data_IF_977494096249
#
_entry.id   IF_977494096249
#
_cell.length_a   1.000
_cell.length_b   1.000
_cell.length_c   1.000
_cell.angle_alpha   90.00
_cell.angle_beta   90.00
_cell.angle_gamma   90.00
#
_symmetry.space_group_name_H-M   'P 1'
#
loop_
_entity.id
_entity.type
_entity.pdbx_description
1 polymer ?
2 non-polymer ?
3 water ?
#
# COMPACT_ATOMS: atom_id res chain seq x y z
N UNK A 6 18.52 4.29 14.90
CA UNK A 6 19.33 4.03 13.68
C UNK A 6 18.39 3.53 12.56
N UNK A 7 18.51 4.10 11.36
CA UNK A 7 17.67 3.78 10.19
C UNK A 7 18.34 2.68 9.39
N UNK A 8 17.75 1.46 9.44
CA UNK A 8 18.46 0.18 9.26
C UNK A 8 17.58 -0.91 8.63
N UNK A 9 16.24 -0.81 8.58
CA UNK A 9 15.42 -1.81 7.86
C UNK A 9 15.25 -1.39 6.41
N UNK A 10 15.34 -2.35 5.48
CA UNK A 10 15.26 -2.06 4.02
C UNK A 10 14.16 -2.92 3.44
N UNK A 11 12.94 -2.40 3.25
CA UNK A 11 11.92 -3.15 2.53
C UNK A 11 12.42 -3.50 1.14
N UNK A 12 11.96 -4.62 0.58
CA UNK A 12 12.32 -4.97 -0.79
C UNK A 12 11.75 -3.94 -1.79
N UNK A 13 12.29 -3.99 -2.99
CA UNK A 13 11.91 -3.10 -4.11
C UNK A 13 10.37 -3.07 -4.21
N UNK A 14 9.80 -1.88 -4.28
CA UNK A 14 8.36 -1.63 -4.62
C UNK A 14 7.47 -2.32 -3.59
N UNK A 15 7.93 -2.38 -2.34
CA UNK A 15 7.19 -3.02 -1.24
C UNK A 15 5.91 -2.23 -0.90
N UNK A 16 4.82 -2.94 -0.70
CA UNK A 16 3.59 -2.34 -0.17
C UNK A 16 2.74 -3.38 0.56
N UNK A 17 2.00 -2.90 1.54
CA UNK A 17 0.91 -3.69 2.15
C UNK A 17 -0.32 -3.59 1.23
N UNK A 18 -0.86 -4.71 0.81
CA UNK A 18 -2.05 -4.79 -0.08
C UNK A 18 -3.31 -4.80 0.77
N UNK A 19 -3.30 -5.63 1.81
CA UNK A 19 -4.45 -5.79 2.71
C UNK A 19 -3.93 -6.41 4.00
N UNK A 20 -4.83 -6.65 4.95
CA UNK A 20 -4.51 -7.44 6.17
C UNK A 20 -3.83 -8.75 5.73
N UNK A 21 -2.61 -8.96 6.18
CA UNK A 21 -1.87 -10.21 5.95
C UNK A 21 -1.36 -10.38 4.52
N UNK A 22 -1.36 -9.35 3.67
CA UNK A 22 -0.96 -9.51 2.25
C UNK A 22 -0.04 -8.35 1.85
N UNK A 23 1.13 -8.70 1.32
CA UNK A 23 2.15 -7.74 0.86
C UNK A 23 2.51 -8.04 -0.58
N UNK A 24 3.08 -7.04 -1.26
CA UNK A 24 3.60 -7.16 -2.63
C UNK A 24 4.99 -6.53 -2.67
N UNK A 25 5.83 -7.05 -3.55
CA UNK A 25 7.16 -6.45 -3.80
C UNK A 25 7.79 -7.04 -5.05
N UNK A 26 8.95 -6.49 -5.40
CA UNK A 26 9.93 -7.14 -6.27
C UNK A 26 10.77 -8.14 -5.48
N UNK A 27 11.85 -8.58 -6.09
CA UNK A 27 12.61 -9.74 -5.59
C UNK A 27 13.39 -9.32 -4.35
N UNK A 28 13.16 -9.95 -3.19
CA UNK A 28 13.94 -9.64 -2.00
C UNK A 28 15.37 -10.15 -2.10
N UNK A 29 16.32 -9.41 -1.56
CA UNK A 29 17.71 -9.90 -1.42
C UNK A 29 18.08 -9.81 0.06
N UNK A 30 19.30 -10.20 0.43
CA UNK A 30 19.67 -10.41 1.85
C UNK A 30 19.60 -9.08 2.62
N UNK A 31 19.73 -7.93 1.93
CA UNK A 31 19.61 -6.60 2.55
C UNK A 31 18.19 -6.40 3.10
N UNK A 32 17.20 -7.16 2.58
CA UNK A 32 15.76 -7.00 2.90
C UNK A 32 15.32 -8.00 3.96
N UNK A 33 16.15 -8.99 4.34
CA UNK A 33 15.71 -10.10 5.22
C UNK A 33 15.33 -9.57 6.61
N UNK A 34 16.09 -8.66 7.21
CA UNK A 34 15.77 -8.17 8.57
C UNK A 34 14.38 -7.48 8.54
N UNK A 35 14.09 -6.70 7.50
CA UNK A 35 12.75 -6.10 7.33
C UNK A 35 11.66 -7.19 7.21
N UNK A 36 11.84 -8.17 6.32
CA UNK A 36 10.82 -9.22 6.08
C UNK A 36 10.58 -10.00 7.38
N UNK A 37 11.59 -10.15 8.22
CA UNK A 37 11.44 -10.88 9.52
C UNK A 37 10.41 -10.15 10.38
N UNK A 38 10.29 -8.81 10.28
CA UNK A 38 9.35 -8.01 11.11
C UNK A 38 7.89 -8.32 10.73
N UNK A 39 7.67 -8.91 9.55
CA UNK A 39 6.29 -9.17 9.07
C UNK A 39 5.77 -10.52 9.56
N UNK A 40 6.61 -11.43 10.08
CA UNK A 40 6.16 -12.77 10.51
C UNK A 40 5.45 -13.51 9.39
N UNK A 41 6.07 -13.58 8.21
CA UNK A 41 5.45 -14.23 7.02
C UNK A 41 5.24 -15.72 7.29
N UNK A 42 4.13 -16.25 6.79
CA UNK A 42 3.91 -17.71 6.72
C UNK A 42 4.26 -18.22 5.31
N UNK A 43 4.15 -17.35 4.29
CA UNK A 43 4.12 -17.74 2.87
C UNK A 43 4.77 -16.67 1.99
N UNK A 44 5.32 -17.13 0.86
CA UNK A 44 5.68 -16.27 -0.29
C UNK A 44 4.99 -16.87 -1.51
N UNK A 45 4.33 -16.01 -2.31
CA UNK A 45 3.83 -16.38 -3.66
C UNK A 45 4.79 -15.77 -4.65
N UNK A 46 5.58 -16.61 -5.33
CA UNK A 46 6.65 -16.15 -6.24
C UNK A 46 6.19 -16.41 -7.67
N UNK A 47 6.13 -15.37 -8.50
CA UNK A 47 5.45 -15.46 -9.81
C UNK A 47 6.43 -15.57 -10.99
N UNK A 48 7.68 -15.96 -10.77
CA UNK A 48 8.69 -16.11 -11.84
C UNK A 48 9.17 -17.57 -11.90
N UNK A 49 9.56 -18.05 -13.09
CA UNK A 49 10.01 -19.44 -13.25
C UNK A 49 11.46 -19.70 -12.80
N UNK A 50 12.27 -18.67 -12.60
CA UNK A 50 13.70 -18.85 -12.26
C UNK A 50 13.81 -19.53 -10.89
N UNK A 51 14.78 -20.44 -10.69
CA UNK A 51 14.98 -21.05 -9.38
C UNK A 51 15.23 -20.01 -8.30
N UNK A 52 14.73 -20.24 -7.10
CA UNK A 52 14.97 -19.38 -5.93
C UNK A 52 16.44 -19.48 -5.54
N UNK A 53 17.14 -18.34 -5.36
CA UNK A 53 18.54 -18.36 -4.93
C UNK A 53 18.74 -19.03 -3.56
N UNK A 54 19.93 -19.59 -3.35
CA UNK A 54 20.30 -20.32 -2.10
C UNK A 54 20.11 -19.39 -0.90
N UNK A 55 20.56 -18.15 -1.00
CA UNK A 55 20.43 -17.10 0.04
C UNK A 55 18.96 -17.06 0.52
N UNK A 56 18.05 -16.85 -0.42
CA UNK A 56 16.58 -16.75 -0.16
C UNK A 56 16.05 -18.07 0.43
N UNK A 57 16.46 -19.21 -0.12
CA UNK A 57 16.00 -20.52 0.38
C UNK A 57 16.42 -20.69 1.84
N UNK A 58 17.63 -20.26 2.20
CA UNK A 58 18.08 -20.42 3.62
C UNK A 58 17.22 -19.50 4.51
N UNK A 59 16.88 -18.31 4.01
CA UNK A 59 16.00 -17.36 4.73
C UNK A 59 14.62 -18.00 4.98
N UNK A 60 14.06 -18.63 3.95
CA UNK A 60 12.73 -19.29 4.07
C UNK A 60 12.81 -20.42 5.11
N UNK A 61 13.83 -21.25 5.02
CA UNK A 61 13.98 -22.44 5.91
C UNK A 61 14.19 -21.93 7.35
N UNK A 62 15.03 -20.91 7.54
CA UNK A 62 15.31 -20.39 8.89
C UNK A 62 14.04 -19.82 9.52
N UNK A 63 13.10 -19.27 8.74
CA UNK A 63 11.95 -18.49 9.26
C UNK A 63 10.64 -19.28 9.13
N UNK A 64 10.70 -20.52 8.62
CA UNK A 64 9.51 -21.38 8.50
C UNK A 64 8.54 -20.85 7.46
N UNK A 65 9.03 -20.23 6.39
CA UNK A 65 8.19 -19.63 5.32
C UNK A 65 8.02 -20.63 4.17
N UNK A 66 6.78 -20.87 3.76
CA UNK A 66 6.44 -21.79 2.66
C UNK A 66 6.53 -21.01 1.34
N UNK A 67 7.17 -21.60 0.33
CA UNK A 67 7.33 -20.99 -1.01
C UNK A 67 6.32 -21.63 -1.97
N UNK A 68 5.41 -20.83 -2.51
CA UNK A 68 4.51 -21.20 -3.61
C UNK A 68 5.04 -20.53 -4.88
N UNK A 69 5.45 -21.32 -5.87
CA UNK A 69 6.01 -20.77 -7.13
C UNK A 69 5.03 -21.08 -8.27
N UNK A 70 4.62 -20.04 -8.99
CA UNK A 70 3.79 -20.12 -10.21
C UNK A 70 4.54 -19.36 -11.29
N UNK A 71 5.29 -20.08 -12.11
CA UNK A 71 6.30 -19.49 -12.99
C UNK A 71 5.68 -18.91 -14.24
N UNK A 72 5.26 -17.65 -14.17
CA UNK A 72 4.69 -16.94 -15.34
C UNK A 72 5.84 -16.50 -16.25
N UNK A 73 5.85 -16.98 -17.50
CA UNK A 73 6.90 -16.66 -18.49
C UNK A 73 6.72 -15.21 -18.92
N UNK A 74 7.84 -14.52 -19.17
CA UNK A 74 7.88 -13.10 -19.55
C UNK A 74 7.65 -12.91 -21.04
N UNK A 75 6.85 -11.89 -21.40
CA UNK A 75 6.70 -11.38 -22.79
C UNK A 75 6.62 -9.85 -22.70
N UNK A 76 6.98 -9.15 -23.78
CA UNK A 76 6.85 -7.67 -23.86
C UNK A 76 5.74 -7.31 -24.86
N UNK A 77 4.95 -6.28 -24.51
CA UNK A 77 3.91 -5.63 -25.37
C UNK A 77 4.47 -5.48 -26.78
N UNK A 78 3.69 -5.72 -27.87
CA UNK A 78 2.31 -6.20 -27.80
C UNK A 78 2.13 -7.72 -27.99
N UNK A 79 3.15 -8.51 -27.64
CA UNK A 79 3.18 -9.98 -27.80
C UNK A 79 3.00 -10.62 -26.42
N UNK A 80 2.00 -10.15 -25.67
CA UNK A 80 1.81 -10.43 -24.23
C UNK A 80 0.49 -11.18 -24.03
N UNK A 81 0.58 -12.47 -23.67
CA UNK A 81 -0.57 -13.30 -23.24
C UNK A 81 -0.30 -13.76 -21.81
N UNK A 82 -0.81 -13.01 -20.82
CA UNK A 82 -0.76 -13.30 -19.35
C UNK A 82 -1.44 -14.66 -19.12
N UNK A 83 -0.78 -15.61 -18.42
CA UNK A 83 -1.35 -16.95 -18.29
C UNK A 83 -2.41 -16.95 -17.16
N UNK A 84 -3.66 -17.02 -17.60
CA UNK A 84 -4.88 -17.08 -16.77
C UNK A 84 -4.77 -18.19 -15.71
N UNK A 85 -4.33 -19.38 -16.09
CA UNK A 85 -4.30 -20.53 -15.15
C UNK A 85 -3.36 -20.23 -13.97
N UNK A 86 -2.16 -19.74 -14.24
CA UNK A 86 -1.13 -19.49 -13.20
C UNK A 86 -1.62 -18.38 -12.28
N UNK A 87 -2.22 -17.32 -12.82
CA UNK A 87 -2.80 -16.24 -11.97
C UNK A 87 -3.85 -16.86 -11.04
N UNK A 88 -4.71 -17.72 -11.59
CA UNK A 88 -5.83 -18.29 -10.80
C UNK A 88 -5.28 -19.25 -9.74
N UNK A 89 -4.25 -20.03 -10.05
CA UNK A 89 -3.63 -20.92 -9.03
C UNK A 89 -3.04 -20.05 -7.91
N UNK A 90 -2.38 -18.93 -8.25
CA UNK A 90 -1.80 -18.01 -7.25
C UNK A 90 -2.94 -17.40 -6.41
N UNK A 91 -4.04 -17.04 -7.05
CA UNK A 91 -5.20 -16.43 -6.34
C UNK A 91 -5.80 -17.42 -5.35
N UNK A 92 -5.91 -18.70 -5.72
CA UNK A 92 -6.45 -19.78 -4.83
C UNK A 92 -5.57 -19.82 -3.56
N UNK A 93 -4.25 -19.73 -3.68
CA UNK A 93 -3.33 -19.73 -2.50
C UNK A 93 -3.52 -18.43 -1.70
N UNK A 94 -3.57 -17.30 -2.39
CA UNK A 94 -3.67 -15.96 -1.77
C UNK A 94 -4.93 -15.85 -0.89
N UNK A 95 -6.05 -16.44 -1.31
CA UNK A 95 -7.36 -16.25 -0.63
C UNK A 95 -7.44 -17.13 0.62
N UNK A 96 -6.53 -18.07 0.80
CA UNK A 96 -6.52 -18.98 1.98
C UNK A 96 -5.80 -18.28 3.13
N UNK A 97 -6.55 -17.85 4.14
CA UNK A 97 -6.03 -17.04 5.27
C UNK A 97 -5.01 -17.84 6.07
N UNK A 98 -5.01 -19.17 6.01
CA UNK A 98 -3.99 -20.00 6.71
C UNK A 98 -2.59 -19.70 6.14
N UNK A 99 -2.49 -19.14 4.93
CA UNK A 99 -1.19 -18.83 4.28
C UNK A 99 -0.70 -17.43 4.68
N UNK A 100 -1.52 -16.66 5.39
CA UNK A 100 -1.19 -15.25 5.75
C UNK A 100 -0.37 -15.26 7.03
N UNK A 101 0.52 -14.26 7.25
CA UNK A 101 0.86 -13.24 6.26
C UNK A 101 1.63 -13.79 5.05
N UNK A 102 1.31 -13.24 3.88
CA UNK A 102 1.87 -13.69 2.58
C UNK A 102 2.49 -12.50 1.86
N UNK A 103 3.67 -12.71 1.29
CA UNK A 103 4.32 -11.74 0.37
C UNK A 103 4.21 -12.28 -1.04
N UNK A 104 3.58 -11.50 -1.91
CA UNK A 104 3.55 -11.76 -3.38
C UNK A 104 4.76 -11.04 -3.97
N UNK A 105 5.59 -11.75 -4.75
CA UNK A 105 6.66 -11.02 -5.45
C UNK A 105 6.98 -11.65 -6.80
N UNK A 106 7.48 -10.79 -7.67
CA UNK A 106 8.07 -11.17 -8.97
C UNK A 106 9.47 -10.57 -8.98
N UNK A 107 9.89 -9.93 -10.05
CA UNK A 107 11.28 -9.36 -10.12
C UNK A 107 11.27 -7.89 -9.66
N UNK A 108 10.48 -7.06 -10.32
CA UNK A 108 10.28 -5.64 -9.93
C UNK A 108 8.92 -5.46 -9.27
N UNK A 109 8.02 -6.42 -9.37
CA UNK A 109 6.71 -6.29 -8.71
C UNK A 109 5.71 -5.45 -9.45
N UNK A 110 5.87 -5.22 -10.76
CA UNK A 110 4.95 -4.31 -11.53
C UNK A 110 3.90 -5.08 -12.33
N UNK A 111 4.30 -6.08 -13.11
CA UNK A 111 3.43 -6.73 -14.12
C UNK A 111 2.75 -7.99 -13.53
N UNK A 112 3.53 -9.02 -13.20
CA UNK A 112 2.95 -10.29 -12.70
C UNK A 112 2.26 -10.02 -11.36
N UNK A 113 2.99 -9.42 -10.42
CA UNK A 113 2.46 -9.06 -9.09
C UNK A 113 1.27 -8.09 -9.31
N UNK A 114 1.40 -7.12 -10.21
CA UNK A 114 0.32 -6.13 -10.44
C UNK A 114 -0.95 -6.80 -10.92
N UNK A 115 -0.85 -7.77 -11.83
CA UNK A 115 -2.03 -8.48 -12.38
C UNK A 115 -2.69 -9.31 -11.26
N UNK A 116 -1.91 -10.01 -10.43
CA UNK A 116 -2.50 -10.84 -9.36
C UNK A 116 -3.26 -9.91 -8.41
N UNK A 117 -2.63 -8.81 -7.97
CA UNK A 117 -3.27 -7.88 -7.02
C UNK A 117 -4.53 -7.27 -7.66
N UNK A 118 -4.48 -6.91 -8.96
CA UNK A 118 -5.66 -6.35 -9.64
C UNK A 118 -6.82 -7.34 -9.64
N UNK A 119 -6.55 -8.62 -9.86
CA UNK A 119 -7.59 -9.66 -9.86
C UNK A 119 -8.15 -9.84 -8.45
N UNK A 120 -7.31 -9.77 -7.41
CA UNK A 120 -7.80 -9.74 -6.02
C UNK A 120 -8.77 -8.56 -5.85
N UNK A 121 -8.40 -7.37 -6.33
CA UNK A 121 -9.26 -6.17 -6.15
C UNK A 121 -10.59 -6.39 -6.86
N UNK A 122 -10.59 -7.06 -8.00
CA UNK A 122 -11.86 -7.32 -8.73
C UNK A 122 -12.74 -8.25 -7.89
N UNK A 123 -12.15 -9.24 -7.24
CA UNK A 123 -12.90 -10.10 -6.29
C UNK A 123 -13.42 -9.28 -5.09
N UNK A 124 -12.70 -8.24 -4.67
CA UNK A 124 -13.10 -7.31 -3.56
C UNK A 124 -14.08 -6.24 -4.05
N UNK A 125 -14.56 -6.34 -5.29
CA UNK A 125 -15.66 -5.53 -5.90
C UNK A 125 -15.22 -4.08 -6.14
N UNK A 126 -13.93 -3.83 -6.29
CA UNK A 126 -13.44 -2.48 -6.66
C UNK A 126 -13.84 -2.18 -8.09
N UNK A 127 -14.24 -0.96 -8.37
CA UNK A 127 -14.48 -0.53 -9.77
C UNK A 127 -13.15 -0.59 -10.53
N UNK A 128 -13.26 -0.83 -11.83
CA UNK A 128 -12.07 -1.04 -12.69
C UNK A 128 -11.14 0.17 -12.62
N UNK A 129 -11.67 1.40 -12.66
CA UNK A 129 -10.80 2.60 -12.65
C UNK A 129 -9.96 2.62 -11.38
N UNK A 130 -10.50 2.18 -10.24
CA UNK A 130 -9.75 2.15 -8.95
C UNK A 130 -8.67 1.07 -9.00
N UNK A 131 -8.98 -0.07 -9.61
CA UNK A 131 -8.00 -1.17 -9.77
C UNK A 131 -6.84 -0.68 -10.64
N UNK A 132 -7.16 -0.06 -11.77
CA UNK A 132 -6.15 0.40 -12.74
C UNK A 132 -5.27 1.50 -12.11
N UNK A 133 -5.87 2.37 -11.31
CA UNK A 133 -5.10 3.45 -10.65
C UNK A 133 -4.04 2.83 -9.74
N UNK A 134 -4.40 1.82 -8.97
CA UNK A 134 -3.43 1.17 -8.06
C UNK A 134 -2.33 0.49 -8.91
N UNK A 135 -2.73 -0.26 -9.93
CA UNK A 135 -1.80 -0.95 -10.83
C UNK A 135 -0.79 0.07 -11.40
N UNK A 136 -1.29 1.21 -11.88
CA UNK A 136 -0.50 2.28 -12.54
C UNK A 136 0.49 2.88 -11.53
N UNK A 137 0.07 3.02 -10.27
CA UNK A 137 0.91 3.65 -9.25
C UNK A 137 2.23 2.86 -9.13
N UNK A 138 2.17 1.53 -9.18
CA UNK A 138 3.37 0.67 -9.10
C UNK A 138 4.05 0.57 -10.46
N UNK A 139 3.31 0.38 -11.53
CA UNK A 139 3.93 0.12 -12.86
C UNK A 139 4.54 1.41 -13.43
N UNK A 140 3.99 2.58 -13.11
CA UNK A 140 4.52 3.90 -13.50
C UNK A 140 4.75 3.92 -15.02
N UNK A 141 5.96 4.22 -15.51
CA UNK A 141 6.19 4.36 -16.96
C UNK A 141 6.12 3.01 -17.67
N UNK A 142 6.09 1.89 -16.94
CA UNK A 142 6.02 0.54 -17.54
C UNK A 142 4.58 0.00 -17.48
N UNK A 143 3.58 0.82 -17.15
CA UNK A 143 2.17 0.39 -17.20
C UNK A 143 1.87 -0.16 -18.60
N UNK A 144 1.23 -1.30 -18.66
CA UNK A 144 0.89 -1.99 -19.93
C UNK A 144 -0.62 -2.05 -20.07
N UNK A 145 -1.15 -1.65 -21.20
CA UNK A 145 -2.60 -1.80 -21.47
C UNK A 145 -2.97 -3.28 -21.37
N UNK A 146 -2.12 -4.18 -21.83
CA UNK A 146 -2.44 -5.63 -21.85
C UNK A 146 -2.67 -6.15 -20.41
N UNK A 147 -1.93 -5.65 -19.42
CA UNK A 147 -2.14 -6.06 -18.01
C UNK A 147 -3.55 -5.62 -17.59
N UNK A 148 -3.93 -4.40 -17.97
CA UNK A 148 -5.23 -3.83 -17.54
C UNK A 148 -6.37 -4.53 -18.30
N UNK A 149 -6.15 -4.84 -19.58
CA UNK A 149 -7.15 -5.59 -20.37
C UNK A 149 -7.38 -6.98 -19.73
N UNK A 150 -6.31 -7.64 -19.29
CA UNK A 150 -6.39 -8.95 -18.59
C UNK A 150 -7.33 -8.80 -17.38
N UNK A 151 -7.14 -7.74 -16.58
CA UNK A 151 -7.99 -7.49 -15.40
C UNK A 151 -9.43 -7.19 -15.85
N UNK A 152 -9.60 -6.43 -16.91
CA UNK A 152 -10.94 -6.01 -17.43
C UNK A 152 -11.75 -7.26 -17.76
N UNK A 153 -11.14 -8.24 -18.40
CA UNK A 153 -11.93 -9.39 -18.91
C UNK A 153 -11.89 -10.57 -17.93
N UNK A 154 -11.11 -10.52 -16.87
CA UNK A 154 -11.01 -11.57 -15.85
C UNK A 154 -12.39 -11.87 -15.28
N UNK A 155 -12.86 -13.09 -15.47
CA UNK A 155 -14.19 -13.55 -15.02
C UNK A 155 -14.04 -13.98 -13.56
N UNK A 156 -14.70 -13.28 -12.64
CA UNK A 156 -14.59 -13.58 -11.18
C UNK A 156 -15.46 -14.81 -10.75
N UNK A 157 -16.37 -15.29 -11.61
CA UNK A 157 -17.42 -16.29 -11.28
C UNK A 157 -16.88 -17.45 -10.42
N UNK A 158 -15.75 -18.06 -10.79
CA UNK A 158 -15.24 -19.29 -10.12
C UNK A 158 -14.78 -19.04 -8.67
N UNK A 159 -14.55 -17.78 -8.29
CA UNK A 159 -14.02 -17.38 -6.97
C UNK A 159 -15.09 -16.71 -6.10
N UNK A 160 -16.31 -16.55 -6.65
CA UNK A 160 -17.50 -16.05 -5.92
C UNK A 160 -18.24 -17.23 -5.27
N UNK B 6 -22.12 -5.53 -9.67
CA UNK B 6 -20.93 -6.27 -9.14
C UNK B 6 -19.87 -5.27 -8.65
N UNK B 7 -19.03 -4.74 -9.56
CA UNK B 7 -17.87 -3.85 -9.23
C UNK B 7 -18.42 -2.47 -8.87
N UNK B 8 -18.37 -2.11 -7.58
CA UNK B 8 -19.22 -1.07 -6.95
C UNK B 8 -18.47 -0.31 -5.86
N UNK B 9 -17.33 -0.77 -5.33
CA UNK B 9 -16.58 -0.02 -4.28
C UNK B 9 -15.57 0.92 -4.96
N UNK B 10 -15.46 2.13 -4.45
CA UNK B 10 -14.58 3.18 -4.99
C UNK B 10 -13.72 3.73 -3.86
N UNK B 11 -12.49 3.19 -3.67
CA UNK B 11 -11.56 3.80 -2.72
C UNK B 11 -11.33 5.27 -3.05
N UNK B 12 -11.07 6.11 -2.02
CA UNK B 12 -10.77 7.51 -2.29
C UNK B 12 -9.47 7.67 -3.10
N UNK B 13 -9.25 8.86 -3.66
CA UNK B 13 -8.05 9.31 -4.41
C UNK B 13 -6.78 8.80 -3.70
N UNK B 14 -5.91 8.12 -4.40
CA UNK B 14 -4.54 7.78 -3.90
C UNK B 14 -4.61 6.94 -2.61
N UNK B 15 -5.62 6.09 -2.50
CA UNK B 15 -5.85 5.23 -1.32
C UNK B 15 -4.78 4.14 -1.24
N UNK B 16 -4.27 3.92 -0.04
CA UNK B 16 -3.39 2.76 0.25
C UNK B 16 -3.44 2.39 1.73
N UNK B 17 -3.22 1.13 1.99
CA UNK B 17 -2.93 0.64 3.35
C UNK B 17 -1.46 0.92 3.65
N UNK B 18 -1.19 1.59 4.74
CA UNK B 18 0.19 1.96 5.17
C UNK B 18 0.73 0.83 6.06
N UNK B 19 -0.10 0.37 7.00
CA UNK B 19 0.31 -0.65 7.98
C UNK B 19 -0.96 -1.25 8.58
N UNK B 20 -0.81 -2.21 9.47
CA UNK B 20 -1.96 -2.75 10.24
C UNK B 20 -2.71 -1.55 10.84
N UNK B 21 -3.99 -1.41 10.50
CA UNK B 21 -4.87 -0.38 11.05
C UNK B 21 -4.58 1.04 10.57
N UNK B 22 -3.76 1.26 9.55
CA UNK B 22 -3.39 2.62 9.08
C UNK B 22 -3.52 2.69 7.56
N UNK B 23 -4.27 3.69 7.10
CA UNK B 23 -4.55 3.97 5.68
C UNK B 23 -4.16 5.41 5.37
N UNK B 24 -3.95 5.68 4.09
CA UNK B 24 -3.69 7.04 3.58
C UNK B 24 -4.58 7.26 2.34
N UNK B 25 -4.96 8.49 2.10
CA UNK B 25 -5.68 8.87 0.86
C UNK B 25 -5.70 10.38 0.70
N UNK B 26 -6.25 10.82 -0.42
CA UNK B 26 -6.78 12.18 -0.61
C UNK B 26 -8.18 12.29 -0.04
N UNK B 27 -8.86 13.37 -0.38
CA UNK B 27 -10.14 13.75 0.28
C UNK B 27 -11.24 12.81 -0.19
N UNK B 28 -11.89 12.05 0.74
CA UNK B 28 -13.01 11.21 0.36
C UNK B 28 -14.22 12.06 -0.06
N UNK B 29 -14.97 11.59 -1.04
CA UNK B 29 -16.30 12.18 -1.36
C UNK B 29 -17.35 11.07 -1.20
N UNK B 30 -18.63 11.39 -1.40
CA UNK B 30 -19.75 10.45 -1.09
C UNK B 30 -19.60 9.15 -1.90
N UNK B 31 -18.99 9.17 -3.10
CA UNK B 31 -18.79 7.96 -3.94
C UNK B 31 -17.87 6.96 -3.24
N UNK B 32 -17.08 7.42 -2.27
CA UNK B 32 -16.07 6.59 -1.55
C UNK B 32 -16.61 6.07 -0.22
N UNK B 33 -17.78 6.53 0.23
CA UNK B 33 -18.23 6.21 1.61
C UNK B 33 -18.48 4.71 1.78
N UNK B 34 -19.10 4.03 0.82
CA UNK B 34 -19.39 2.57 0.96
C UNK B 34 -18.05 1.81 1.09
N UNK B 35 -17.02 2.22 0.34
CA UNK B 35 -15.68 1.59 0.48
C UNK B 35 -15.13 1.86 1.89
N UNK B 36 -15.20 3.10 2.35
CA UNK B 36 -14.62 3.44 3.69
C UNK B 36 -15.34 2.64 4.79
N UNK B 37 -16.62 2.34 4.60
CA UNK B 37 -17.39 1.55 5.58
C UNK B 37 -16.76 0.17 5.76
N UNK B 38 -16.22 -0.42 4.70
CA UNK B 38 -15.64 -1.78 4.75
C UNK B 38 -14.39 -1.77 5.64
N UNK B 39 -13.76 -0.61 5.91
CA UNK B 39 -12.53 -0.57 6.72
C UNK B 39 -12.79 -0.51 8.23
N UNK B 40 -14.02 -0.24 8.67
CA UNK B 40 -14.34 -0.15 10.11
C UNK B 40 -13.49 0.93 10.80
N UNK B 41 -13.34 2.09 10.17
CA UNK B 41 -12.50 3.18 10.74
C UNK B 41 -13.01 3.61 12.13
N UNK B 42 -12.08 3.85 13.03
CA UNK B 42 -12.33 4.56 14.31
C UNK B 42 -11.98 6.04 14.19
N UNK B 43 -11.03 6.38 13.31
CA UNK B 43 -10.39 7.72 13.32
C UNK B 43 -10.11 8.16 11.90
N UNK B 44 -10.15 9.48 11.70
CA UNK B 44 -9.57 10.16 10.54
C UNK B 44 -8.60 11.21 11.07
N UNK B 45 -7.38 11.18 10.57
CA UNK B 45 -6.40 12.28 10.73
C UNK B 45 -6.46 13.13 9.45
N UNK B 46 -6.95 14.35 9.57
CA UNK B 46 -7.18 15.29 8.46
C UNK B 46 -6.14 16.41 8.60
N UNK B 47 -5.32 16.60 7.57
CA UNK B 47 -4.12 17.45 7.68
C UNK B 47 -4.30 18.81 6.99
N UNK B 48 -5.52 19.21 6.65
CA UNK B 48 -5.80 20.53 6.03
C UNK B 48 -6.55 21.43 7.00
N UNK B 49 -6.38 22.76 6.91
CA UNK B 49 -7.08 23.70 7.78
C UNK B 49 -8.54 23.99 7.40
N UNK B 50 -8.96 23.68 6.17
CA UNK B 50 -10.35 23.99 5.72
C UNK B 50 -11.34 23.21 6.58
N UNK B 51 -12.47 23.84 6.98
CA UNK B 51 -13.54 23.12 7.68
C UNK B 51 -13.95 21.87 6.87
N UNK B 52 -14.22 20.78 7.57
CA UNK B 52 -14.71 19.53 6.96
C UNK B 52 -16.08 19.81 6.35
N UNK B 53 -16.34 19.40 5.09
CA UNK B 53 -17.66 19.61 4.48
C UNK B 53 -18.78 18.86 5.21
N UNK B 54 -20.00 19.37 5.09
CA UNK B 54 -21.19 18.82 5.81
C UNK B 54 -21.39 17.34 5.42
N UNK B 55 -21.28 17.01 4.14
CA UNK B 55 -21.40 15.64 3.59
C UNK B 55 -20.48 14.68 4.37
N UNK B 56 -19.20 15.04 4.45
CA UNK B 56 -18.15 14.23 5.11
C UNK B 56 -18.41 14.20 6.61
N UNK B 57 -18.80 15.34 7.21
CA UNK B 57 -19.09 15.38 8.67
C UNK B 57 -20.22 14.41 8.99
N UNK B 58 -21.29 14.39 8.18
CA UNK B 58 -22.45 13.51 8.46
C UNK B 58 -21.98 12.06 8.37
N UNK B 59 -21.10 11.74 7.41
CA UNK B 59 -20.57 10.37 7.24
C UNK B 59 -19.77 9.99 8.49
N UNK B 60 -18.88 10.87 8.96
CA UNK B 60 -18.07 10.59 10.18
C UNK B 60 -19.02 10.29 11.34
N UNK B 61 -20.02 11.14 11.52
CA UNK B 61 -20.90 11.06 12.71
C UNK B 61 -21.69 9.74 12.66
N UNK B 62 -22.32 9.45 11.52
CA UNK B 62 -23.15 8.24 11.28
C UNK B 62 -22.33 6.97 11.54
N UNK B 63 -21.06 6.99 11.14
CA UNK B 63 -20.20 5.78 11.15
C UNK B 63 -19.40 5.68 12.45
N UNK B 64 -19.56 6.62 13.38
CA UNK B 64 -18.83 6.55 14.67
C UNK B 64 -17.34 6.75 14.50
N UNK B 65 -16.94 7.68 13.64
CA UNK B 65 -15.50 7.96 13.35
C UNK B 65 -15.13 9.27 14.05
N UNK B 66 -14.02 9.26 14.78
CA UNK B 66 -13.46 10.48 15.42
C UNK B 66 -12.60 11.23 14.38
N UNK B 67 -12.83 12.53 14.25
CA UNK B 67 -12.01 13.45 13.44
C UNK B 67 -10.91 14.08 14.31
N UNK B 68 -9.67 13.87 13.91
CA UNK B 68 -8.48 14.61 14.41
C UNK B 68 -8.01 15.55 13.31
N UNK B 69 -8.12 16.86 13.51
CA UNK B 69 -7.75 17.84 12.46
C UNK B 69 -6.48 18.54 12.92
N UNK B 70 -5.41 18.41 12.16
CA UNK B 70 -4.13 19.13 12.36
C UNK B 70 -3.86 19.91 11.08
N UNK B 71 -4.36 21.15 11.03
CA UNK B 71 -4.36 21.96 9.81
C UNK B 71 -2.96 22.40 9.46
N UNK B 72 -2.37 21.82 8.43
CA UNK B 72 -1.06 22.26 7.91
C UNK B 72 -1.33 23.22 6.75
N UNK B 73 -0.82 24.46 6.82
CA UNK B 73 -1.13 25.58 5.89
C UNK B 73 -0.24 25.49 4.64
N UNK B 77 5.98 24.87 -3.58
CA UNK B 77 7.48 24.99 -3.56
C UNK B 77 7.90 26.16 -4.43
N UNK B 78 9.03 26.86 -4.12
CA UNK B 78 9.86 26.55 -2.96
C UNK B 78 9.52 27.34 -1.69
N UNK B 79 8.25 27.71 -1.51
CA UNK B 79 7.77 28.51 -0.33
C UNK B 79 6.96 27.59 0.59
N UNK B 80 7.43 26.35 0.78
CA UNK B 80 6.79 25.34 1.67
C UNK B 80 7.50 25.39 3.03
N UNK B 81 6.72 25.38 4.11
CA UNK B 81 7.18 25.30 5.51
C UNK B 81 6.28 24.29 6.23
N UNK B 82 6.76 23.05 6.43
CA UNK B 82 6.00 21.97 7.13
C UNK B 82 6.19 22.15 8.64
N UNK B 83 5.11 22.41 9.41
CA UNK B 83 5.22 22.61 10.85
C UNK B 83 5.46 21.28 11.61
N UNK B 84 6.62 21.20 12.23
CA UNK B 84 7.08 20.06 13.06
C UNK B 84 6.00 19.70 14.10
N UNK B 85 5.43 20.68 14.78
CA UNK B 85 4.47 20.47 15.91
C UNK B 85 3.24 19.67 15.46
N UNK B 86 2.61 20.06 14.34
CA UNK B 86 1.36 19.42 13.84
C UNK B 86 1.67 17.97 13.47
N UNK B 87 2.81 17.72 12.81
CA UNK B 87 3.19 16.33 12.43
C UNK B 87 3.40 15.49 13.70
N UNK B 88 4.04 16.07 14.72
CA UNK B 88 4.31 15.38 16.01
C UNK B 88 2.97 14.99 16.69
N UNK B 89 2.03 15.94 16.72
CA UNK B 89 0.67 15.73 17.31
C UNK B 89 -0.03 14.59 16.55
N UNK B 90 0.04 14.62 15.22
CA UNK B 90 -0.57 13.59 14.34
C UNK B 90 0.10 12.23 14.59
N UNK B 91 1.43 12.19 14.72
CA UNK B 91 2.12 10.90 14.98
C UNK B 91 1.64 10.29 16.30
N UNK B 92 1.45 11.11 17.33
CA UNK B 92 0.98 10.62 18.65
C UNK B 92 -0.36 9.90 18.48
N UNK B 93 -1.27 10.44 17.67
CA UNK B 93 -2.59 9.78 17.39
C UNK B 93 -2.34 8.45 16.68
N UNK B 94 -1.48 8.44 15.67
CA UNK B 94 -1.19 7.24 14.85
C UNK B 94 -0.61 6.12 15.74
N UNK B 95 0.18 6.49 16.75
CA UNK B 95 0.92 5.52 17.57
C UNK B 95 0.01 4.93 18.65
N UNK B 96 -1.17 5.51 18.91
CA UNK B 96 -2.14 4.95 19.88
C UNK B 96 -3.05 3.98 19.12
N UNK B 97 -2.89 2.68 19.35
CA UNK B 97 -3.65 1.60 18.66
C UNK B 97 -5.15 1.75 18.96
N UNK B 98 -5.56 2.41 20.05
CA UNK B 98 -7.00 2.64 20.33
C UNK B 98 -7.64 3.46 19.21
N UNK B 99 -6.84 4.21 18.45
CA UNK B 99 -7.38 5.06 17.36
C UNK B 99 -7.50 4.28 16.06
N UNK B 100 -6.99 3.05 15.99
CA UNK B 100 -6.98 2.22 14.76
C UNK B 100 -8.32 1.53 14.64
N UNK B 101 -8.85 1.27 13.42
CA UNK B 101 -8.22 1.72 12.16
C UNK B 101 -8.37 3.23 11.91
N UNK B 102 -7.30 3.81 11.35
CA UNK B 102 -7.21 5.27 11.12
C UNK B 102 -6.88 5.52 9.65
N UNK B 103 -7.59 6.46 9.06
CA UNK B 103 -7.31 6.99 7.72
C UNK B 103 -6.68 8.37 7.86
N UNK B 104 -5.47 8.52 7.33
CA UNK B 104 -4.79 9.83 7.15
C UNK B 104 -5.22 10.39 5.81
N UNK B 105 -5.70 11.62 5.76
CA UNK B 105 -5.95 12.24 4.45
C UNK B 105 -5.71 13.74 4.45
N UNK B 106 -5.38 14.21 3.27
CA UNK B 106 -5.27 15.64 2.95
C UNK B 106 -6.20 15.89 1.75
N UNK B 107 -5.80 16.67 0.76
CA UNK B 107 -6.66 16.93 -0.42
C UNK B 107 -6.38 15.87 -1.48
N UNK B 108 -5.12 15.72 -1.89
CA UNK B 108 -4.75 14.68 -2.89
C UNK B 108 -3.99 13.52 -2.21
N UNK B 109 -3.51 13.71 -1.00
CA UNK B 109 -2.82 12.66 -0.25
C UNK B 109 -1.36 12.51 -0.63
N UNK B 110 -0.72 13.52 -1.18
CA UNK B 110 0.67 13.45 -1.68
C UNK B 110 1.66 14.12 -0.72
N UNK B 111 1.39 15.35 -0.29
CA UNK B 111 2.42 16.19 0.40
C UNK B 111 2.28 16.06 1.91
N UNK B 112 1.18 16.53 2.46
CA UNK B 112 0.98 16.54 3.93
C UNK B 112 0.88 15.10 4.40
N UNK B 113 0.04 14.31 3.75
CA UNK B 113 -0.13 12.87 4.06
C UNK B 113 1.22 12.16 3.85
N UNK B 114 1.91 12.44 2.74
CA UNK B 114 3.20 11.81 2.44
C UNK B 114 4.23 12.11 3.53
N UNK B 115 4.24 13.34 4.06
CA UNK B 115 5.23 13.74 5.12
C UNK B 115 4.91 12.99 6.40
N UNK B 116 3.62 12.89 6.78
CA UNK B 116 3.28 12.17 8.03
C UNK B 116 3.67 10.70 7.89
N UNK B 117 3.33 10.06 6.78
CA UNK B 117 3.70 8.65 6.57
C UNK B 117 5.22 8.48 6.61
N UNK B 118 5.97 9.36 5.94
CA UNK B 118 7.44 9.26 5.90
C UNK B 118 8.04 9.34 7.30
N UNK B 119 7.49 10.21 8.16
CA UNK B 119 7.95 10.34 9.56
C UNK B 119 7.61 9.05 10.35
N UNK B 120 6.44 8.46 10.13
CA UNK B 120 6.09 7.14 10.73
C UNK B 120 7.14 6.10 10.31
N UNK B 121 7.52 6.07 9.03
CA UNK B 121 8.52 5.08 8.52
C UNK B 121 9.85 5.32 9.23
N UNK B 122 10.19 6.57 9.53
CA UNK B 122 11.47 6.87 10.21
C UNK B 122 11.41 6.25 11.62
N UNK B 123 10.27 6.34 12.31
CA UNK B 123 10.10 5.71 13.64
C UNK B 123 10.17 4.19 13.51
N UNK B 124 9.77 3.62 12.37
CA UNK B 124 9.81 2.16 12.10
C UNK B 124 11.20 1.73 11.62
N UNK B 125 12.17 2.66 11.58
CA UNK B 125 13.61 2.39 11.34
C UNK B 125 13.89 2.09 9.86
N UNK B 126 13.05 2.55 8.95
CA UNK B 126 13.29 2.40 7.50
C UNK B 126 14.45 3.29 7.09
N UNK B 127 15.28 2.81 6.17
CA UNK B 127 16.33 3.61 5.50
C UNK B 127 15.66 4.77 4.74
N UNK B 128 16.31 5.93 4.67
CA UNK B 128 15.70 7.11 4.02
C UNK B 128 15.36 6.77 2.56
N UNK B 129 16.22 6.08 1.82
CA UNK B 129 15.91 5.80 0.37
C UNK B 129 14.59 5.03 0.25
N UNK B 130 14.30 4.11 1.16
CA UNK B 130 13.05 3.31 1.13
C UNK B 130 11.86 4.22 1.45
N UNK B 131 12.04 5.14 2.40
CA UNK B 131 11.00 6.11 2.78
C UNK B 131 10.67 7.01 1.58
N UNK B 132 11.71 7.54 0.94
CA UNK B 132 11.58 8.46 -0.22
C UNK B 132 10.91 7.73 -1.38
N UNK B 133 11.28 6.47 -1.61
CA UNK B 133 10.70 5.71 -2.74
C UNK B 133 9.18 5.60 -2.55
N UNK B 134 8.73 5.30 -1.34
CA UNK B 134 7.29 5.16 -1.06
C UNK B 134 6.62 6.53 -1.25
N UNK B 135 7.20 7.58 -0.69
CA UNK B 135 6.69 8.97 -0.84
C UNK B 135 6.52 9.30 -2.33
N UNK B 136 7.53 8.98 -3.14
CA UNK B 136 7.56 9.32 -4.58
C UNK B 136 6.51 8.51 -5.34
N UNK B 137 6.23 7.29 -4.93
CA UNK B 137 5.22 6.47 -5.62
C UNK B 137 3.87 7.19 -5.59
N UNK B 138 3.52 7.86 -4.47
CA UNK B 138 2.24 8.60 -4.38
C UNK B 138 2.37 10.00 -5.00
N UNK B 139 3.46 10.70 -4.75
CA UNK B 139 3.61 12.11 -5.17
C UNK B 139 3.81 12.19 -6.70
N UNK B 140 4.46 11.18 -7.29
CA UNK B 140 4.68 11.04 -8.75
C UNK B 140 5.30 12.35 -9.28
N UNK B 141 4.70 13.00 -10.29
CA UNK B 141 5.27 14.21 -10.91
C UNK B 141 5.25 15.41 -9.95
N UNK B 142 4.54 15.33 -8.82
CA UNK B 142 4.48 16.42 -7.81
C UNK B 142 5.40 16.14 -6.61
N UNK B 143 6.33 15.18 -6.69
CA UNK B 143 7.30 14.93 -5.61
C UNK B 143 8.05 16.24 -5.34
N UNK B 144 8.17 16.60 -4.08
CA UNK B 144 8.86 17.84 -3.65
C UNK B 144 10.08 17.46 -2.83
N UNK B 145 11.20 18.06 -3.17
CA UNK B 145 12.44 17.84 -2.38
C UNK B 145 12.19 18.31 -0.95
N UNK B 146 11.48 19.42 -0.76
CA UNK B 146 11.24 20.01 0.59
C UNK B 146 10.52 18.99 1.50
N UNK B 147 9.60 18.19 0.96
CA UNK B 147 8.88 17.15 1.75
C UNK B 147 9.89 16.10 2.24
N UNK B 148 10.78 15.66 1.36
CA UNK B 148 11.78 14.60 1.67
C UNK B 148 12.83 15.15 2.64
N UNK B 149 13.24 16.41 2.43
CA UNK B 149 14.17 17.15 3.34
C UNK B 149 13.58 17.19 4.76
N UNK B 150 12.28 17.50 4.87
CA UNK B 150 11.53 17.53 6.15
C UNK B 150 11.67 16.16 6.84
N UNK B 151 11.45 15.06 6.10
CA UNK B 151 11.57 13.69 6.65
C UNK B 151 13.03 13.43 7.07
N UNK B 152 13.98 13.89 6.26
CA UNK B 152 15.45 13.71 6.45
C UNK B 152 15.83 14.30 7.81
N UNK B 153 15.29 15.47 8.17
CA UNK B 153 15.76 16.16 9.40
C UNK B 153 14.79 15.97 10.58
N UNK B 154 13.64 15.35 10.37
CA UNK B 154 12.61 15.21 11.45
C UNK B 154 13.22 14.43 12.61
N UNK B 155 13.20 15.03 13.81
CA UNK B 155 13.87 14.48 15.01
C UNK B 155 12.92 13.46 15.66
N UNK B 156 13.33 12.20 15.74
CA UNK B 156 12.48 11.09 16.28
C UNK B 156 12.83 10.79 17.74
N UNK B 157 13.57 11.71 18.41
CA UNK B 157 14.08 11.55 19.80
C UNK B 157 12.93 11.44 20.81
N UNK B 158 11.91 12.31 20.71
CA UNK B 158 10.78 12.45 21.67
C UNK B 158 9.98 11.14 21.75
N UNK B 159 10.16 10.22 20.80
CA UNK B 159 9.48 8.90 20.75
C UNK B 159 10.40 7.85 21.38
N UNK B 160 10.92 8.14 22.58
CA UNK B 160 11.74 7.25 23.46
C UNK B 160 10.87 6.70 24.59
X LIG C 1 9.46 -7.93 -16.06
X LIG C 1 12.03 -7.47 -18.79
X LIG C 1 10.93 -8.11 -17.96
X LIG C 1 10.63 -7.32 -16.70
X LIG C 1 10.42 -5.85 -16.96
X LIG C 1 11.70 -5.31 -17.59
X LIG C 1 11.85 -5.96 -18.94
X LIG C 1 8.52 -8.32 -11.83
X LIG C 1 7.50 -7.99 -12.84
X LIG C 1 7.40 -6.63 -13.28
X LIG C 1 6.23 -8.62 -12.72
X LIG C 1 8.22 -8.97 -14.26
X LIG C 1 7.29 -9.01 -15.32
X LIG C 1 8.67 -10.34 -13.75
X LIG C 1 9.48 -8.30 -14.75
X LIG C 1 10.43 -8.15 -13.98
X LIG C 1 11.44 -9.39 -17.53
X LIG C 1 10.74 -10.72 -17.82
X LIG C 1 11.26 -11.54 -16.72
X LIG C 1 11.20 -11.07 -19.16
X LIG C 1 9.30 -10.39 -17.72
X LIG C 1 11.94 -8.08 -20.08
X LIG C 1 13.20 -8.25 -20.98
X LIG C 1 13.96 -6.97 -20.99
X LIG C 1 12.57 -8.66 -22.28
X LIG C 1 13.87 -9.34 -20.19
X LIG C 1 10.65 -5.70 -19.76
X LIG C 1 10.60 -4.82 -21.11
X LIG C 1 12.17 -4.34 -21.38
X LIG C 1 10.18 -5.70 -22.22
X LIG C 1 9.86 -3.54 -20.95
X LIG C 1 11.59 -3.91 -17.78
X LIG C 1 12.72 -2.88 -17.35
X LIG C 1 12.12 -1.57 -17.75
X LIG C 1 12.87 -3.12 -15.89
X LIG C 1 13.94 -3.29 -18.19
X LIG C 1 10.28 -5.30 -15.69
X LIG C 1 9.47 -3.98 -15.29
X LIG C 1 10.52 -2.92 -15.06
X LIG C 1 8.71 -4.44 -14.07
X LIG C 1 8.64 -3.74 -16.46
X LIG D 1 -1.75 20.51 -2.21
X LIG D 1 -2.14 23.28 -4.74
X LIG D 1 -1.92 22.56 -3.41
X LIG D 1 -2.13 21.07 -3.53
X LIG D 1 -1.34 20.48 -4.69
X LIG D 1 -1.77 21.21 -6.00
X LIG D 1 -1.40 22.63 -5.90
X LIG D 1 -3.23 16.84 -0.23
X LIG D 1 -1.79 17.24 -0.31
X LIG D 1 -1.09 16.88 -1.49
X LIG D 1 -1.11 16.94 0.95
X LIG D 1 -1.97 19.09 -0.23
X LIG D 1 -0.73 19.67 -0.04
X LIG D 1 -3.10 19.53 0.85
X LIG D 1 -2.50 19.57 -1.59
X LIG D 1 -3.53 19.08 -2.06
X LIG D 1 -2.95 22.93 -2.52
X LIG D 1 -2.79 23.73 -1.22
X LIG D 1 -4.10 23.50 -0.60
X LIG D 1 -2.51 25.09 -1.75
X LIG D 1 -1.65 23.09 -0.52
X LIG D 1 -1.66 24.64 -4.64
X LIG D 1 -2.60 25.86 -5.00
X LIG D 1 -1.62 26.97 -5.06
X LIG D 1 -3.55 25.87 -3.86
X LIG D 1 -3.23 25.52 -6.32
X LIG D 1 0.03 22.76 -5.69
X LIG D 1 1.08 23.45 -6.74
X LIG D 1 0.18 24.20 -7.93
X LIG D 1 1.84 24.52 -6.08
X LIG D 1 1.84 22.38 -7.44
X LIG D 1 -1.17 20.68 -7.23
X LIG D 1 -2.02 20.21 -8.54
X LIG D 1 -1.08 19.62 -9.50
X LIG D 1 -2.89 19.23 -7.86
X LIG D 1 -2.71 21.48 -9.00
X LIG D 1 -1.72 19.12 -4.72
X LIG D 1 -0.85 17.92 -5.29
X LIG D 1 -1.47 17.54 -6.59
X LIG D 1 -0.97 16.92 -4.19
X LIG D 1 0.52 18.50 -5.44
#
# INVERSE_FOLDING_TARGET
GSFTEELHLIPPLNFSMVDNGIFRSGFPDSANFSFLQTLGLRSIIYLCPEPYPESNLQFLKSNGIRLFQFGIEGNKEPFVNIPDHKIRMALKVLLDEKNHPVLIHSKRGKHRTGCLVGCLRKLQKWCLTSIFDEYQRFAAAKARVSDQRFMEIFDVSSFSHIPMSFSCSIR
GSFTEELHLIPPLNFSMVDNGIFRSGFPDSANFSFLQTLGLRSIIYLCPEPYPESNLQFLKSNGIRLFQFGIEGNKEPFVNIPDHKIRMALKVLLDEKNHPVLIHSKRGKHRTGCLVGCLRKLQKWCLTSIFDEYQRFAAAKARVSDQRFMEIFDVSSFSHIPMSFSCSIR
KDJ N15 C3 C4 C5 C6 C1 C2 O75 PB5 O85 O95 C45 F55 F65 C25 O35 O14 PA4 O34 O44 O24 O13 PA3 O33 O43 O23 O12 PA2 O32 O42 O22 O11 PA1 O31 O41 O21 O16 PA6 O36 O46 O26
KDJ N15 C3 C4 C5 C6 C1 C2 O75 PB5 O85 O95 C45 F55 F65 C25 O35 O14 PA4 O34 O44 O24 O13 PA3 O33 O43 O23 O12 PA2 O32 O42 O22 O11 PA1 O31 O41 O21 O16 PA6 O36 O46 O26
#
